data_IF_957635712178
#
_entry.id   IF_957635712178
#
_cell.length_a   1.000
_cell.length_b   1.000
_cell.length_c   1.000
_cell.angle_alpha   90.00
_cell.angle_beta   90.00
_cell.angle_gamma   90.00
#
_symmetry.space_group_name_H-M   'P 1'
#
loop_
_entity.id
_entity.type
_entity.pdbx_description
1 polymer ?
#
# COMPACT_ATOMS: atom_id res chain seq x y z
N UNK A 1 -15.96 -44.36 33.16
CA UNK A 1 -17.03 -43.56 33.98
C UNK A 1 -17.46 -42.26 32.93
N UNK A 2 -18.88 -42.88 32.44
CA UNK A 2 -19.17 -41.51 31.44
C UNK A 2 -19.55 -40.31 31.99
N UNK A 3 -19.50 -39.25 31.65
CA UNK A 3 -20.36 -37.72 32.15
C UNK A 3 -21.07 -37.31 30.99
N UNK A 4 -22.34 -37.17 30.58
CA UNK A 4 -23.17 -36.46 29.41
C UNK A 4 -23.98 -35.72 30.10
N UNK A 5 -23.86 -34.59 29.56
CA UNK A 5 -25.23 -33.75 29.75
C UNK A 5 -25.16 -33.02 28.49
N UNK A 6 -26.42 -33.10 27.97
CA UNK A 6 -27.68 -31.71 26.89
C UNK A 6 -27.30 -30.47 27.64
N UNK A 7 -27.62 -29.32 27.15
CA UNK A 7 -28.49 -28.88 25.43
C UNK A 7 -28.69 -27.71 25.64
N UNK A 8 -29.14 -26.64 24.36
CA UNK A 8 -29.57 -25.24 24.89
C UNK A 8 -29.52 -24.70 23.29
N UNK A 9 -30.43 -25.36 22.59
CA UNK A 9 -31.10 -23.88 21.08
C UNK A 9 -32.28 -23.43 21.53
N UNK A 10 -32.00 -22.16 20.88
CA UNK A 10 -33.11 -21.52 20.06
C UNK A 10 -33.20 -20.31 20.50
N UNK A 11 -33.50 -19.15 19.74
CA UNK A 11 -34.07 -18.99 17.90
C UNK A 11 -34.43 -17.33 17.81
N UNK A 12 -34.17 -17.03 16.58
CA UNK A 12 -34.94 -15.72 15.85
C UNK A 12 -34.05 -14.41 15.67
N UNK A 13 -33.79 -14.17 14.74
CA UNK A 13 -34.28 -13.17 13.69
C UNK A 13 -35.38 -11.56 13.73
N UNK A 14 -34.51 -10.86 13.64
CA UNK A 14 -35.03 -9.62 13.15
C UNK A 14 -34.37 -8.77 11.73
N UNK A 15 -35.48 -8.37 11.04
CA UNK A 15 -35.84 -7.86 9.46
C UNK A 15 -35.82 -6.55 9.07
N UNK A 16 -35.31 -6.36 7.77
CA UNK A 16 -35.34 -5.04 6.74
C UNK A 16 -35.31 -3.62 7.26
N UNK A 17 -34.74 -2.79 6.46
CA UNK A 17 -34.84 -1.78 6.26
C UNK A 17 -34.05 -1.52 4.77
N UNK A 18 -35.39 -1.91 4.01
CA UNK A 18 -34.83 -0.48 2.48
C UNK A 18 -35.33 1.00 2.02
N UNK A 19 -34.32 1.85 2.17
CA UNK A 19 -34.95 3.01 1.83
C UNK A 19 -33.39 3.66 0.36
N UNK A 20 -33.91 3.97 -0.24
CA UNK A 20 -35.47 4.30 -0.96
C UNK A 20 -34.69 4.91 -2.55
N UNK A 21 -35.70 4.42 -3.87
CA UNK A 21 -35.44 5.01 -4.74
C UNK A 21 -36.20 6.39 -5.45
N UNK A 22 -35.47 7.24 -5.78
CA UNK A 22 -36.75 8.38 -6.29
C UNK A 22 -35.81 9.16 -7.41
N UNK A 23 -36.08 9.69 -8.45
CA UNK A 23 -37.83 9.84 -8.81
C UNK A 23 -37.17 9.76 -11.11
N UNK A 24 -37.99 9.34 -11.67
CA UNK A 24 -37.74 8.90 -13.29
C UNK A 24 -38.25 11.00 -13.21
N UNK A 25 -37.94 11.52 -14.32
CA UNK A 25 -38.04 12.68 -15.29
C UNK A 25 -38.06 11.98 -16.43
N UNK A 26 -39.01 12.30 -17.41
CA UNK A 26 -39.45 11.67 -18.38
C UNK A 26 -40.45 12.98 -19.51
N UNK A 27 -39.72 13.49 -20.20
CA UNK A 27 -40.33 14.23 -21.70
C UNK A 27 -39.98 15.85 -21.59
N UNK A 28 -39.09 16.11 -22.50
CA UNK A 28 -39.33 16.48 -24.54
C UNK A 28 -39.22 17.80 -24.38
N UNK A 29 -39.29 18.66 -25.94
CA UNK A 29 -38.06 19.48 -26.04
C UNK A 29 -38.34 20.97 -26.54
N UNK A 30 -37.67 21.70 -26.52
CA UNK A 30 -37.35 23.00 -27.65
C UNK A 30 -38.24 24.58 -26.56
N UNK A 31 -36.77 25.03 -27.27
CA UNK A 31 -36.71 26.14 -26.53
C UNK A 31 -35.26 27.04 -26.55
N UNK A 32 -34.65 27.42 -27.65
CA UNK A 32 -33.03 28.32 -28.04
C UNK A 32 -33.44 29.52 -27.60
N UNK A 33 -32.13 30.44 -27.62
CA UNK A 33 -30.87 30.91 -26.72
C UNK A 33 -30.67 32.53 -26.47
N UNK A 34 -30.06 32.23 -25.29
CA UNK A 34 -29.10 33.87 -25.21
C UNK A 34 -27.97 33.24 -24.94
N UNK A 35 -26.82 34.31 -25.45
CA UNK A 35 -25.43 34.07 -25.47
C UNK A 35 -24.69 34.93 -23.35
N UNK A 36 -23.96 34.25 -23.19
CA UNK A 36 -23.17 35.10 -22.35
C UNK A 36 -21.76 34.42 -22.58
N UNK A 37 -21.01 35.04 -23.29
CA UNK A 37 -19.53 33.72 -23.47
C UNK A 37 -18.84 33.83 -21.45
N UNK A 38 -19.32 32.93 -21.16
CA UNK A 38 -18.40 32.43 -19.89
C UNK A 38 -16.67 31.57 -20.00
N UNK A 39 -15.43 32.49 -20.46
CA UNK A 39 -14.48 31.75 -20.38
C UNK A 39 -14.50 30.07 -20.07
N UNK A 40 -14.62 29.25 -20.83
CA UNK A 40 -13.87 28.09 -20.53
C UNK A 40 -12.94 27.98 -19.39
N UNK A 41 -13.28 28.05 -18.45
CA UNK A 41 -12.03 27.76 -17.83
C UNK A 41 -11.29 26.23 -18.48
N UNK A 42 -10.20 26.73 -18.47
CA UNK A 42 -9.66 26.09 -19.24
C UNK A 42 -9.03 25.14 -18.22
N UNK A 43 -9.66 24.19 -17.62
CA UNK A 43 -8.90 23.32 -16.20
C UNK A 43 -7.17 22.95 -16.42
N UNK A 44 -6.58 24.15 -15.96
CA UNK A 44 -5.09 23.29 -16.86
C UNK A 44 -5.09 21.79 -16.47
N UNK A 45 -4.47 20.68 -16.94
CA UNK A 45 -4.42 19.77 -17.48
C UNK A 45 -3.99 19.53 -16.15
N UNK A 46 -4.48 19.12 -15.35
CA UNK A 46 -4.21 18.21 -13.82
C UNK A 46 -3.19 17.21 -13.94
N UNK A 47 -2.14 17.26 -14.36
CA UNK A 47 -1.65 16.50 -13.84
C UNK A 47 -1.77 15.76 -12.84
N UNK A 48 -2.50 14.84 -12.53
CA UNK A 48 -2.84 13.85 -11.90
C UNK A 48 -1.76 13.20 -10.94
N UNK A 49 -1.40 13.84 -9.50
CA UNK A 49 -0.31 13.75 -9.05
C UNK A 49 -0.72 12.24 -8.00
N UNK A 50 -0.41 11.32 -8.15
CA UNK A 50 -1.19 10.00 -7.95
C UNK A 50 0.17 10.03 -6.58
N UNK A 51 -0.89 11.03 -5.84
CA UNK A 51 0.08 11.12 -4.36
C UNK A 51 0.18 9.60 -3.59
N UNK A 52 1.10 9.36 -3.03
CA UNK A 52 2.22 7.82 -1.81
C UNK A 52 0.57 7.74 -1.02
N UNK A 53 0.02 7.29 -1.62
CA UNK A 53 -1.01 6.44 -0.62
C UNK A 53 -1.39 5.55 -0.59
N UNK A 54 -0.90 4.55 -1.33
CA UNK A 54 -1.27 2.78 -1.65
C UNK A 54 0.01 2.15 -0.96
N UNK A 55 -0.52 0.92 -0.50
CA UNK A 55 0.95 0.08 -0.16
C UNK A 55 0.91 -0.29 -1.72
N UNK A 56 2.74 -0.12 -2.30
CA UNK A 56 3.59 -0.35 -3.47
C UNK A 56 3.20 -1.89 -3.72
N UNK A 57 3.22 -2.28 -4.87
CA UNK A 57 2.89 -4.09 -4.71
C UNK A 57 4.51 -4.70 -5.04
N UNK A 58 4.76 -5.98 -4.58
CA UNK A 58 6.31 -6.25 -4.83
C UNK A 58 6.23 -6.98 -6.19
N UNK A 59 5.33 -6.91 -6.97
CA UNK A 59 5.81 -7.96 -8.27
C UNK A 59 6.37 -9.06 -8.43
N UNK A 60 5.94 -9.66 -7.21
CA UNK A 60 6.05 -11.28 -7.23
C UNK A 60 5.99 -11.47 -5.93
N UNK A 61 5.65 -12.64 -5.46
CA UNK A 61 5.85 -13.01 -3.67
C UNK A 61 4.38 -12.19 -2.41
N UNK A 62 4.48 -12.34 -1.12
CA UNK A 62 3.52 -12.18 -0.54
C UNK A 62 4.32 -10.73 0.43
N UNK A 63 3.44 -9.80 0.57
CA UNK A 63 4.07 -8.70 1.42
C UNK A 63 4.05 -9.69 2.67
N UNK A 64 4.61 -9.76 3.60
CA UNK A 64 5.07 -9.69 4.82
C UNK A 64 4.69 -8.86 5.73
N UNK A 65 5.42 -7.54 5.38
CA UNK A 65 5.25 -6.45 6.66
C UNK A 65 4.88 -4.87 5.07
N UNK A 66 3.74 -4.34 5.32
CA UNK A 66 3.89 -3.17 4.77
C UNK A 66 3.11 -2.35 5.61
N UNK A 67 3.48 -0.09 4.89
CA UNK A 67 3.07 0.58 5.35
C UNK A 67 2.85 1.64 4.75
N UNK A 68 1.96 2.20 4.53
CA UNK A 68 1.03 3.05 3.70
C UNK A 68 1.04 4.92 4.51
N UNK A 69 1.33 5.27 3.75
CA UNK A 69 1.09 7.57 3.82
C UNK A 69 2.10 7.92 4.90
N UNK A 70 3.42 6.86 5.34
CA UNK A 70 4.00 7.20 6.73
C UNK A 70 4.81 8.40 5.95
N UNK A 71 5.38 9.47 7.59
CA UNK A 71 5.96 10.32 7.79
C UNK A 71 6.97 10.25 8.59
N UNK A 72 8.29 10.69 8.79
CA UNK A 72 9.38 10.46 9.44
C UNK A 72 10.13 9.00 9.43
N UNK A 73 10.75 8.79 10.06
CA UNK A 73 11.31 7.40 10.53
C UNK A 73 10.56 6.62 11.29
N UNK A 74 10.44 5.24 10.69
CA UNK A 74 9.70 4.12 11.73
C UNK A 74 10.88 2.38 11.48
N UNK A 75 10.05 1.47 11.93
CA UNK A 75 11.17 0.45 12.05
C UNK A 75 9.92 -0.77 11.76
N UNK A 76 9.88 -1.69 11.35
CA UNK A 76 9.02 -2.82 11.60
C UNK A 76 9.51 -3.69 11.10
N UNK A 77 9.50 -5.07 12.12
CA UNK A 77 9.87 -6.50 12.54
C UNK A 77 9.63 -6.56 10.90
N UNK A 78 10.79 -7.95 10.75
CA UNK A 78 10.41 -9.01 9.39
C UNK A 78 9.38 -10.12 10.12
N UNK A 79 8.03 -10.68 9.60
CA UNK A 79 7.51 -12.17 10.22
C UNK A 79 8.41 -12.78 9.84
N UNK A 80 8.36 -13.57 11.27
CA UNK A 80 9.69 -14.99 11.17
C UNK A 80 11.61 -14.47 10.60
N UNK A 81 11.20 -13.13 10.94
CA UNK A 81 13.12 -12.75 10.64
C UNK A 81 13.40 -12.74 9.79
N UNK A 82 15.01 -12.32 9.24
CA UNK A 82 15.43 -12.65 8.21
C UNK A 82 16.27 -14.28 7.86
N UNK A 83 15.85 -14.48 6.98
CA UNK A 83 16.35 -15.57 6.36
C UNK A 83 17.55 -15.90 5.75
N UNK A 84 18.55 -16.78 5.69
CA UNK A 84 19.71 -16.91 4.86
C UNK A 84 19.68 -17.94 3.92
N UNK A 85 19.86 -17.32 2.49
CA UNK A 85 19.82 -17.31 1.31
C UNK A 85 18.81 -17.01 0.53
N UNK A 86 17.35 -16.19 1.39
CA UNK A 86 16.45 -15.71 1.14
C UNK A 86 17.00 -14.37 0.23
N UNK A 87 16.21 -14.15 -1.15
CA UNK A 87 15.73 -12.81 -1.07
C UNK A 87 14.63 -11.72 -1.02
N UNK A 88 15.00 -10.84 -0.04
CA UNK A 88 14.33 -9.92 0.24
C UNK A 88 13.67 -9.09 -0.42
N UNK A 89 13.11 -9.17 -1.00
CA UNK A 89 11.79 -7.64 -2.13
C UNK A 89 11.36 -6.68 -1.07
N UNK A 90 12.10 -5.64 -1.11
CA UNK A 90 11.53 -4.37 -0.63
C UNK A 90 10.82 -3.22 -1.53
N UNK A 91 9.49 -3.26 -1.68
CA UNK A 91 8.69 -2.24 -2.96
C UNK A 91 8.38 -1.09 -2.16
N UNK A 92 8.77 0.35 -2.32
CA UNK A 92 8.60 1.47 -1.57
C UNK A 92 8.34 2.48 -2.85
N UNK A 93 7.41 3.68 -2.18
CA UNK A 93 7.04 4.90 -2.94
C UNK A 93 7.51 6.21 -2.20
N UNK A 94 7.42 7.05 -2.83
CA UNK A 94 7.93 8.34 -1.76
C UNK A 94 8.09 9.57 -2.86
N UNK A 95 7.27 10.58 -1.73
CA UNK A 95 7.10 11.99 -2.46
C UNK A 95 7.52 13.28 -1.68
N UNK A 96 8.43 14.33 -2.17
CA UNK A 96 7.95 15.31 -1.44
C UNK A 96 10.03 15.39 -1.06
N UNK A 97 10.23 16.47 -0.98
CA UNK A 97 11.24 16.74 -0.79
C UNK A 97 12.54 16.35 0.11
N UNK A 98 13.56 15.53 -0.41
CA UNK A 98 14.74 14.77 0.46
C UNK A 98 14.66 13.64 -0.12
N UNK A 99 15.22 12.39 1.15
CA UNK A 99 15.61 11.13 1.19
C UNK A 99 14.52 9.91 1.62
N UNK A 100 14.55 8.98 1.09
CA UNK A 100 14.25 7.83 2.14
C UNK A 100 15.53 6.98 2.36
N UNK A 101 15.91 6.47 3.44
CA UNK A 101 16.97 5.73 3.64
C UNK A 101 16.53 4.40 4.36
N UNK A 102 16.86 3.19 3.74
CA UNK A 102 16.10 1.86 4.31
C UNK A 102 17.66 0.81 4.63
N UNK A 103 17.19 0.90 5.83
CA UNK A 103 18.50 -0.63 6.46
C UNK A 103 17.80 -1.97 6.70
N UNK A 104 18.39 -2.99 6.77
CA UNK A 104 18.09 -4.41 7.00
C UNK A 104 19.00 -4.55 8.16
N UNK A 105 18.38 -4.63 9.44
CA UNK A 105 19.12 -4.70 10.25
C UNK A 105 18.67 -6.48 10.72
N UNK A 106 19.39 -7.24 11.13
CA UNK A 106 21.05 -6.85 11.55
C UNK A 106 22.19 -6.90 10.24
N UNK A 107 21.33 -7.33 9.36
CA UNK A 107 21.85 -7.63 7.87
C UNK A 107 23.24 -7.08 7.38
N UNK A 108 22.57 -5.51 7.85
CA UNK A 108 23.57 -4.32 7.61
C UNK A 108 23.61 -4.00 5.69
N UNK A 109 22.54 -4.63 5.11
CA UNK A 109 22.25 -3.38 3.63
C UNK A 109 21.51 -2.20 4.23
N UNK A 110 21.76 -1.63 3.50
CA UNK A 110 21.31 0.05 3.38
C UNK A 110 21.19 0.35 1.92
N UNK A 111 20.06 1.35 1.68
CA UNK A 111 19.92 1.68 0.05
C UNK A 111 19.20 3.02 0.49
N UNK A 112 19.52 4.06 -0.17
CA UNK A 112 19.13 5.02 -0.31
C UNK A 112 18.66 6.06 -1.86
N UNK A 113 17.23 6.72 -1.40
CA UNK A 113 16.36 6.96 -2.42
C UNK A 113 16.10 8.41 -2.23
N UNK A 114 16.79 9.17 -3.46
CA UNK A 114 16.13 10.50 -3.67
C UNK A 114 14.58 10.53 -3.41
N UNK A 115 13.88 11.55 -2.85
CA UNK A 115 12.34 11.87 -3.30
C UNK A 115 12.31 13.23 -3.81
N UNK A 116 11.14 12.80 -4.88
CA UNK A 116 11.03 14.38 -5.19
C UNK A 116 9.91 14.91 -5.14
N UNK A 117 9.84 16.39 -5.24
CA UNK A 117 8.21 16.95 -4.85
C UNK A 117 7.54 16.77 -5.89
N UNK A 118 6.37 16.33 -5.82
CA UNK A 118 5.46 16.79 -7.19
C UNK A 118 5.74 15.10 -8.19
N UNK A 119 6.72 13.73 -7.64
CA UNK A 119 6.62 12.54 -8.36
C UNK A 119 6.50 11.47 -7.45
N UNK A 120 5.69 10.62 -7.75
CA UNK A 120 5.83 9.56 -7.24
C UNK A 120 6.19 8.22 -8.21
N UNK A 121 7.90 7.86 -7.50
CA UNK A 121 8.27 6.63 -8.11
C UNK A 121 8.35 5.54 -8.17
N UNK A 122 7.98 4.44 -7.91
CA UNK A 122 7.94 3.09 -7.41
C UNK A 122 9.23 2.56 -7.62
N UNK A 123 9.76 2.22 -6.78
CA UNK A 123 11.66 1.55 -6.49
C UNK A 123 11.10 0.31 -6.21
N UNK A 124 12.19 -0.18 -6.23
CA UNK A 124 11.98 -2.24 -5.90
C UNK A 124 13.79 -2.58 -5.55
N UNK A 125 13.93 -3.00 -4.61
CA UNK A 125 15.18 -3.03 -4.20
C UNK A 125 14.96 -4.77 -4.02
N UNK A 126 15.88 -5.75 -4.34
CA UNK A 126 15.97 -6.79 -3.87
C UNK A 126 17.13 -7.49 -3.33
N UNK A 127 17.02 -7.69 -1.94
CA UNK A 127 18.29 -8.15 -1.39
C UNK A 127 18.56 -9.47 -0.84
N UNK A 128 19.84 -9.99 -1.35
CA UNK A 128 20.37 -11.65 -0.97
C UNK A 128 20.78 -11.13 0.68
N UNK A 129 19.89 -12.14 1.25
CA UNK A 129 20.17 -11.77 2.76
C UNK A 129 21.22 -13.42 2.99
N UNK A 130 22.26 -13.01 3.52
CA UNK A 130 23.29 -13.57 3.84
C UNK A 130 23.20 -14.31 5.19
N UNK A 131 22.60 -14.19 6.39
CA UNK A 131 22.37 -14.69 7.68
C UNK A 131 21.06 -14.76 8.09
N UNK A 132 21.01 -16.04 8.79
CA UNK A 132 19.15 -16.17 9.19
C UNK A 132 19.61 -15.03 11.02
N UNK A 133 18.26 -14.54 11.14
CA UNK A 133 17.96 -13.42 12.63
C UNK A 133 16.76 -13.54 12.71
N UNK A 134 16.37 -13.66 13.89
CA UNK A 134 14.65 -14.15 14.03
C UNK A 134 14.35 -13.01 14.82
N UNK A 135 15.62 -11.70 15.01
CA UNK A 135 14.93 -10.23 15.22
C UNK A 135 14.86 -9.19 13.82
N UNK A 136 15.23 -9.85 12.69
CA UNK A 136 15.31 -9.18 11.45
C UNK A 136 14.08 -8.05 11.40
N UNK A 137 14.54 -6.96 11.06
CA UNK A 137 13.68 -6.09 10.56
C UNK A 137 14.11 -5.02 9.84
N UNK A 138 12.98 -4.32 9.22
CA UNK A 138 13.18 -2.83 8.27
C UNK A 138 13.05 -1.78 9.08
N UNK A 139 14.16 -0.75 9.11
CA UNK A 139 14.64 0.57 9.57
C UNK A 139 14.05 1.53 8.62
N UNK A 140 13.61 2.88 8.50
CA UNK A 140 13.35 3.63 7.78
C UNK A 140 13.79 5.25 8.64
N UNK A 141 14.37 5.49 7.81
CA UNK A 141 15.08 7.32 7.60
C UNK A 141 14.59 7.97 6.74
N UNK A 142 13.45 9.09 7.08
CA UNK A 142 12.87 9.99 5.79
C UNK A 142 13.41 11.09 6.34
N UNK A 143 13.63 11.95 5.40
CA UNK A 143 13.89 13.72 5.57
C UNK A 143 12.52 14.47 5.92
N UNK A 144 12.22 15.51 6.59
CA UNK A 144 11.32 15.93 7.30
C UNK A 144 9.89 16.30 6.45
N UNK A 145 10.30 16.43 4.92
CA UNK A 145 9.19 16.68 3.60
C UNK A 145 9.32 15.39 2.75
N UNK A 146 9.66 14.11 3.00
CA UNK A 146 9.09 13.36 2.70
C UNK A 146 8.11 12.33 3.41
N UNK A 147 7.29 12.08 2.70
CA UNK A 147 6.01 10.60 2.70
C UNK A 147 6.08 10.01 1.74
N UNK A 148 6.17 8.49 2.80
CA UNK A 148 6.61 7.15 2.13
C UNK A 148 5.32 6.10 2.04
N UNK A 149 5.46 5.14 1.51
CA UNK A 149 4.84 3.84 1.84
C UNK A 149 6.12 2.56 0.93
N UNK A 150 5.63 1.66 1.13
CA UNK A 150 6.52 0.29 1.50
C UNK A 150 5.75 -1.36 1.66
N UNK A 151 6.22 -1.94 0.65
CA UNK A 151 6.27 -3.59 0.95
C UNK A 151 7.46 -4.40 0.95
N UNK A 152 7.22 -5.74 2.21
CA UNK A 152 8.41 -6.27 2.10
C UNK A 152 8.14 -8.04 2.24
N UNK A 153 8.71 -8.35 1.39
CA UNK A 153 8.38 -10.23 1.27
C UNK A 153 9.35 -10.90 0.51
N UNK A 154 9.30 -12.33 0.75
CA UNK A 154 10.22 -13.23 0.16
C UNK A 154 9.84 -12.80 -1.69
N UNK A 155 11.14 -12.92 -2.58
CA UNK A 155 10.70 -13.09 -3.73
C UNK A 155 11.24 -14.62 -3.96
N UNK A 156 10.02 -14.98 -4.47
CA UNK A 156 10.10 -16.68 -4.95
C UNK A 156 10.42 -17.06 -6.30
N UNK A 157 10.65 -15.98 -7.00
CA UNK A 157 10.90 -16.30 -8.53
C UNK A 157 11.87 -16.87 -9.25
N UNK A 158 13.08 -17.05 -7.42
CA UNK A 158 14.12 -17.98 -8.46
C UNK A 158 13.83 -19.58 -8.11
N UNK A 159 12.58 -19.76 -7.04
CA UNK A 159 12.23 -20.94 -6.69
C UNK A 159 11.24 -21.52 -7.83
N UNK A 160 10.49 -20.97 -8.57
CA UNK A 160 9.82 -21.12 -9.09
C UNK A 160 10.38 -21.66 -10.64
N UNK A 161 11.47 -21.04 -10.78
CA UNK A 161 12.40 -21.30 -12.17
C UNK A 161 13.15 -22.44 -11.66
N UNK A 162 13.46 -23.70 -10.47
CA UNK A 162 13.94 -24.67 -10.06
C UNK A 162 13.09 -25.69 -9.69
N UNK A 163 11.88 -25.42 -10.33
CA UNK A 163 10.45 -26.61 -10.39
C UNK A 163 10.23 -27.01 -12.16
#
# INVERSE_FOLDING_TARGET
MTRAKTWGTAVSAAVLALAGCGAEGASQPGGQPAASGVPAAVEPAGNKHTAVVGVPSLGGGEALVSGAARKGSAEYPIPGGLRAGGMLAVAFECEGAGKLVVDVVPAGASFSVPCEKGKVAPLMNVIEVDRTDPAGMLRFTAGSGVTWAFAAGWDNSSRERAS
#
